data_IF_243309769876
#
_entry.id   IF_243309769876
#
_cell.length_a   1.000
_cell.length_b   1.000
_cell.length_c   1.000
_cell.angle_alpha   90.00
_cell.angle_beta   90.00
_cell.angle_gamma   90.00
#
_symmetry.space_group_name_H-M   'P 1'
#
loop_
_entity.id
_entity.type
_entity.pdbx_description
1 polymer ?
#
# COMPACT_ATOMS: atom_id res chain seq x y z
N UNK A 1 -4.70 -10.87 -0.30
CA UNK A 1 -5.19 -10.34 -1.29
C UNK A 1 -5.57 -10.93 -2.73
N UNK A 2 -7.45 -10.56 -2.80
CA UNK A 2 -8.05 -11.19 -3.78
C UNK A 2 -7.79 -10.48 -4.79
N UNK A 3 -7.69 -9.28 -4.99
CA UNK A 3 -7.48 -8.45 -6.43
C UNK A 3 -6.49 -8.85 -7.06
N UNK A 4 -5.27 -9.46 -6.49
CA UNK A 4 -4.05 -9.78 -7.06
C UNK A 4 -4.27 -10.80 -8.02
N UNK A 5 -4.97 -11.61 -7.29
CA UNK A 5 -5.16 -12.95 -8.00
C UNK A 5 -6.20 -12.73 -9.55
N UNK A 6 -7.44 -11.92 -9.51
CA UNK A 6 -7.78 -11.46 -10.33
C UNK A 6 -7.42 -10.76 -11.47
N UNK A 7 -6.18 -9.88 -11.04
CA UNK A 7 -5.83 -8.75 -11.74
C UNK A 7 -4.58 -9.54 -12.68
N UNK A 8 -4.55 -10.57 -12.42
CA UNK A 8 -3.34 -11.71 -13.27
C UNK A 8 -3.83 -12.95 -14.27
N UNK A 9 -5.44 -13.02 -13.65
CA UNK A 9 -6.25 -14.00 -14.52
C UNK A 9 -6.83 -12.78 -15.61
N UNK A 10 -7.17 -11.91 -15.61
CA UNK A 10 -7.52 -10.57 -16.44
C UNK A 10 -6.88 -9.58 -17.29
N UNK A 11 -5.46 -9.95 -16.54
CA UNK A 11 -4.14 -9.21 -17.05
C UNK A 11 -4.37 -7.72 -16.76
N UNK A 12 -5.11 -7.21 -15.94
CA UNK A 12 -5.12 -5.73 -15.13
C UNK A 12 -3.93 -5.77 -14.34
N UNK A 13 -4.06 -4.15 -14.55
CA UNK A 13 -3.00 -3.74 -13.40
C UNK A 13 -3.24 -3.31 -11.86
N UNK A 14 -2.44 -4.47 -10.83
CA UNK A 14 -3.06 -4.24 -9.46
C UNK A 14 -1.27 -3.15 -8.95
N UNK A 15 -1.75 -2.50 -8.19
CA UNK A 15 -0.39 -1.88 -7.33
C UNK A 15 -0.89 -1.77 -5.88
N UNK A 16 0.26 -1.83 -4.89
CA UNK A 16 -0.18 -2.24 -3.53
C UNK A 16 1.01 -1.36 -3.46
N UNK A 17 -0.07 -0.67 -2.90
CA UNK A 17 0.94 0.78 -1.68
C UNK A 17 0.35 0.79 -0.28
N UNK A 18 1.52 0.93 0.44
CA UNK A 18 1.37 1.25 1.89
C UNK A 18 1.11 2.57 2.16
N UNK A 19 -0.24 2.67 3.46
CA UNK A 19 -0.75 3.56 3.53
C UNK A 19 -0.56 4.08 5.17
N UNK A 20 -0.60 3.24 5.57
CA UNK A 20 0.29 3.87 7.03
C UNK A 20 1.01 2.32 7.86
N UNK A 21 1.52 2.98 8.91
CA UNK A 21 1.70 1.79 10.32
C UNK A 21 0.80 1.73 11.15
N UNK A 22 0.44 0.91 11.72
CA UNK A 22 -0.31 0.69 13.10
C UNK A 22 0.40 0.00 14.32
N UNK A 23 0.86 0.49 15.41
CA UNK A 23 1.25 -0.17 16.31
C UNK A 23 0.32 -1.26 17.21
N UNK A 24 1.57 -2.47 16.89
CA UNK A 24 1.07 -3.50 17.16
C UNK A 24 1.77 -4.72 18.03
N UNK A 25 1.18 -4.41 20.17
CA UNK A 25 1.97 -4.97 20.47
C UNK A 25 2.18 -6.64 20.95
N UNK A 26 3.56 -7.26 20.71
CA UNK A 26 4.01 -8.33 20.26
C UNK A 26 4.31 -9.38 21.59
N UNK A 27 3.08 -10.11 22.52
CA UNK A 27 3.41 -11.31 23.40
C UNK A 27 4.48 -11.46 23.57
N UNK A 28 5.04 -11.75 22.14
CA UNK A 28 6.48 -12.76 21.98
C UNK A 28 7.69 -11.93 22.17
N UNK A 29 7.29 -10.69 21.47
CA UNK A 29 8.81 -10.14 21.87
C UNK A 29 8.54 -9.21 22.86
N UNK A 30 7.90 -8.08 23.69
CA UNK A 30 7.49 -8.12 24.49
C UNK A 30 7.85 -6.11 23.79
N UNK A 31 7.70 -6.02 22.78
CA UNK A 31 7.83 -4.60 21.95
C UNK A 31 6.52 -4.28 21.32
N UNK A 32 6.35 -3.01 21.33
CA UNK A 32 5.66 -2.40 20.12
C UNK A 32 5.70 -2.68 18.71
N UNK A 33 5.44 -2.97 17.99
CA UNK A 33 6.15 -3.18 16.64
C UNK A 33 5.14 -2.54 15.46
N UNK A 34 5.55 -2.19 14.81
CA UNK A 34 4.79 -1.24 13.58
C UNK A 34 4.63 -2.73 12.22
N UNK A 35 3.17 -2.22 12.29
CA UNK A 35 2.84 -3.22 11.47
C UNK A 35 2.00 -2.47 10.31
N UNK A 36 2.69 -2.04 9.34
CA UNK A 36 2.33 -1.89 7.78
C UNK A 36 0.75 -2.15 7.18
N UNK A 37 -0.13 -1.29 7.53
CA UNK A 37 -1.22 -0.95 6.43
C UNK A 37 -1.15 -0.88 5.06
N UNK A 38 -1.24 -1.78 3.83
CA UNK A 38 -1.32 -1.76 2.47
C UNK A 38 -2.39 -2.07 2.32
N UNK A 39 -2.88 -1.82 0.96
CA UNK A 39 -4.21 -1.31 0.43
C UNK A 39 -3.89 -1.97 -1.54
N UNK A 40 -4.43 -2.40 -1.78
CA UNK A 40 -4.50 -3.34 -2.77
C UNK A 40 -5.27 -2.63 -3.92
N UNK A 41 -5.04 -1.69 -5.21
CA UNK A 41 -5.94 -1.63 -6.12
C UNK A 41 -5.84 -2.02 -7.69
N UNK A 42 -6.60 -2.31 -7.97
CA UNK A 42 -7.13 -2.83 -8.93
C UNK A 42 -7.61 -1.89 -10.50
N UNK A 43 -6.68 -2.10 -11.56
CA UNK A 43 -7.84 -1.41 -12.42
C UNK A 43 -7.49 -1.77 -13.80
N UNK A 44 -8.42 -1.50 -14.72
CA UNK A 44 -8.60 -2.28 -15.87
C UNK A 44 -7.72 -1.71 -16.45
N UNK A 45 -7.23 -2.92 -18.05
CA UNK A 45 -5.90 -3.19 -18.32
C UNK A 45 -6.17 -1.37 -19.18
N UNK A 46 -5.07 -0.92 -19.52
CA UNK A 46 -5.00 0.12 -20.07
C UNK A 46 -5.39 1.62 -19.63
N UNK A 47 -5.70 1.25 -18.11
CA UNK A 47 -6.51 2.42 -17.24
C UNK A 47 -4.99 2.66 -16.47
N UNK A 48 -3.80 2.27 -16.23
CA UNK A 48 -3.27 2.53 -14.95
C UNK A 48 -2.88 4.18 -15.46
N UNK A 49 -3.25 5.16 -16.18
CA UNK A 49 -2.87 6.20 -15.98
C UNK A 49 -3.88 7.23 -14.67
N UNK A 50 -5.31 6.83 -14.72
CA UNK A 50 -5.76 6.74 -14.12
C UNK A 50 -5.37 6.61 -12.60
N UNK A 51 -4.78 5.42 -12.31
CA UNK A 51 -3.92 4.80 -10.95
C UNK A 51 -2.93 5.81 -10.56
N UNK A 52 -2.18 6.54 -11.55
CA UNK A 52 -0.80 6.94 -11.35
C UNK A 52 -1.57 8.33 -10.90
N UNK A 53 -2.33 9.11 -11.38
CA UNK A 53 -3.22 10.42 -11.11
C UNK A 53 -3.34 10.58 -9.72
N UNK A 54 -4.73 9.14 -9.38
CA UNK A 54 -4.80 8.85 -7.72
C UNK A 54 -3.79 8.97 -6.75
N UNK A 55 -2.67 8.20 -7.27
CA UNK A 55 -1.39 7.86 -6.15
C UNK A 55 -0.60 10.32 -6.09
N UNK A 56 -0.72 10.28 -7.70
CA UNK A 56 -0.17 11.58 -7.24
C UNK A 56 -0.98 12.64 -6.45
N UNK A 57 -2.28 12.86 -6.68
CA UNK A 57 -3.16 13.78 -5.49
C UNK A 57 -2.99 13.18 -4.40
N UNK A 58 -2.96 11.73 -4.19
CA UNK A 58 -3.21 11.64 -2.41
C UNK A 58 -1.58 11.68 -1.71
N UNK A 59 -0.47 11.55 -2.74
CA UNK A 59 1.14 12.33 -2.89
C UNK A 59 1.23 13.58 -2.18
N UNK A 60 0.19 14.60 -3.16
CA UNK A 60 -0.29 15.71 -2.98
C UNK A 60 -1.00 16.24 -1.70
N UNK A 61 -1.61 15.66 -1.38
CA UNK A 61 -2.49 15.72 -0.37
C UNK A 61 -1.84 15.23 1.57
N UNK A 62 -0.34 14.79 1.18
CA UNK A 62 0.07 14.51 2.16
C UNK A 62 -0.33 12.92 3.03
N UNK A 63 -1.21 12.47 2.58
CA UNK A 63 -1.99 11.07 2.56
C UNK A 63 -0.56 9.60 2.42
N UNK A 64 -0.33 9.57 1.36
CA UNK A 64 1.13 9.09 0.88
C UNK A 64 2.38 9.80 1.09
N UNK A 65 3.04 9.12 2.46
CA UNK A 65 4.35 9.59 2.50
C UNK A 65 5.45 9.02 1.78
N UNK A 66 6.69 9.39 1.74
CA UNK A 66 7.90 8.18 1.15
C UNK A 66 8.04 7.24 2.26
N UNK A 67 8.07 6.26 1.85
CA UNK A 67 7.97 4.65 2.60
C UNK A 67 9.54 4.11 2.77
N UNK A 68 9.73 4.87 3.65
CA UNK A 68 11.39 4.60 4.30
C UNK A 68 11.60 2.72 4.28
N UNK A 69 12.43 2.23 3.86
CA UNK A 69 12.48 0.39 3.98
C UNK A 69 13.45 0.73 5.33
N UNK A 70 12.64 -0.06 6.36
CA UNK A 70 13.82 -0.27 8.16
C UNK A 70 12.43 -0.90 9.05
N UNK A 71 12.72 -0.91 10.04
CA UNK A 71 12.02 -1.31 11.01
C UNK A 71 10.59 -0.37 11.44
N UNK A 72 10.68 1.16 10.69
CA UNK A 72 9.83 1.80 10.66
C UNK A 72 9.39 2.23 8.63
N UNK A 73 8.10 1.64 8.70
CA UNK A 73 7.94 1.72 7.10
C UNK A 73 7.42 3.26 7.07
N UNK A 74 7.46 4.16 8.01
CA UNK A 74 6.97 5.61 7.54
C UNK A 74 7.70 6.45 8.35
N UNK A 75 8.34 7.60 8.01
CA UNK A 75 8.97 8.52 8.49
C UNK A 75 8.50 9.89 8.84
#
# INVERSE_FOLDING_TARGET
>A
GAGSALASYFGSADFTIPIGQVPYFSNITHREEMMPVTINMVVRRGCDFVLFNLVKELAKLGVLGPVATGSRTFV
#
